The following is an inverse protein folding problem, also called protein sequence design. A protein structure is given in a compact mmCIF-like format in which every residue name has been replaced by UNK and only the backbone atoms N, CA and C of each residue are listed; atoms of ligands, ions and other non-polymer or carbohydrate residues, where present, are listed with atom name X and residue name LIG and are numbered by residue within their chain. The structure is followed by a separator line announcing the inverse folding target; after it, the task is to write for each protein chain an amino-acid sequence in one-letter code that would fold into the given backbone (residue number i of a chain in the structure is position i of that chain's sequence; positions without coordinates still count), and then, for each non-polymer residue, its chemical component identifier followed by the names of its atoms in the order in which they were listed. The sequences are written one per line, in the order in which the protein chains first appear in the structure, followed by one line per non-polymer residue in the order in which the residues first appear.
data_IF_806723564047
#
_entry.id   IF_806723564047
#
_cell.length_a   1.000
_cell.length_b   1.000
_cell.length_c   1.000
_cell.angle_alpha   90.00
_cell.angle_beta   90.00
_cell.angle_gamma   90.00
#
_symmetry.space_group_name_H-M   'P 1'
#
loop_
_entity.id
_entity.type
_entity.pdbx_description
1 polymer ?
#
# COMPACT_ATOMS: atom_id res chain seq x y z
N UNK A 1 -24.44 -7.04 4.85
CA UNK A 1 -22.93 -7.00 5.47
C UNK A 1 -21.99 -7.10 4.76
N UNK A 2 -20.93 -6.18 4.56
CA UNK A 2 -20.02 -5.78 3.80
C UNK A 2 -18.81 -6.78 4.25
N UNK A 3 -18.08 -7.59 2.96
CA UNK A 3 -16.85 -8.45 3.31
C UNK A 3 -15.63 -7.88 3.13
N UNK A 4 -14.83 -7.90 3.70
CA UNK A 4 -13.45 -6.79 3.58
C UNK A 4 -12.23 -8.22 2.83
N UNK A 5 -11.53 -8.08 2.22
CA UNK A 5 -10.18 -8.76 1.54
C UNK A 5 -9.15 -7.52 1.69
N UNK A 6 -8.03 -8.29 2.55
CA UNK A 6 -6.78 -7.67 2.07
C UNK A 6 -5.63 -8.32 0.98
N UNK A 7 -5.07 -7.92 0.42
CA UNK A 7 -3.63 -8.97 -0.37
C UNK A 7 -2.37 -7.94 -0.20
N UNK A 8 -1.52 -8.99 -0.19
CA UNK A 8 -0.45 -8.31 -0.09
C UNK A 8 0.48 -8.75 -1.34
N UNK A 9 0.64 -7.88 -2.18
CA UNK A 9 1.38 -7.89 -3.52
C UNK A 9 2.76 -8.14 -3.48
N UNK A 10 3.46 -9.35 -4.03
CA UNK A 10 4.88 -9.54 -4.61
C UNK A 10 5.51 -8.37 -5.12
N UNK A 11 6.64 -8.59 -5.51
CA UNK A 11 7.67 -7.92 -6.56
C UNK A 11 6.55 -7.70 -8.24
N UNK A 12 6.50 -6.94 -8.32
CA UNK A 12 6.03 -6.44 -9.69
C UNK A 12 4.67 -6.05 -9.65
N UNK A 13 3.73 -6.32 -8.31
CA UNK A 13 2.20 -5.80 -8.56
C UNK A 13 2.03 -4.08 -8.19
N UNK A 14 3.03 -3.74 -8.09
CA UNK A 14 3.20 -1.79 -7.36
C UNK A 14 2.11 -1.58 -8.33
N UNK A 15 2.03 -1.61 -9.45
CA UNK A 15 1.29 -0.49 -10.36
C UNK A 15 0.44 -1.66 -11.26
N UNK A 16 -0.45 -2.78 -10.60
CA UNK A 16 -1.39 -3.53 -10.64
C UNK A 16 -2.67 -2.19 -11.01
N UNK A 17 -2.75 -3.06 -12.42
CA UNK A 17 -4.13 -2.58 -12.87
C UNK A 17 -5.53 -2.68 -12.39
N UNK A 18 -5.42 -3.75 -11.61
CA UNK A 18 -6.80 -4.04 -10.81
C UNK A 18 -6.46 -3.63 -9.76
N UNK A 19 -6.16 -2.30 -9.44
CA UNK A 19 -6.15 -1.01 -8.57
C UNK A 19 -5.98 0.30 -8.83
N UNK A 20 -6.43 0.62 -10.39
CA UNK A 20 -6.61 1.25 -10.95
C UNK A 20 -7.16 2.88 -10.61
N UNK A 21 -8.57 2.19 -10.18
CA UNK A 21 -9.89 3.02 -9.91
C UNK A 21 -10.16 2.89 -8.29
N UNK A 22 -8.59 2.96 -7.37
CA UNK A 22 -8.38 2.44 -6.23
C UNK A 22 -7.67 3.75 -5.31
N UNK A 23 -8.35 4.25 -4.23
CA UNK A 23 -7.83 5.50 -3.56
C UNK A 23 -6.74 4.78 -2.74
N UNK A 24 -5.43 5.82 -3.42
CA UNK A 24 -4.54 5.52 -2.26
C UNK A 24 -4.38 6.26 -1.00
N UNK A 25 -4.65 5.31 0.41
CA UNK A 25 -4.43 5.56 1.86
C UNK A 25 -2.97 5.30 2.51
N UNK A 26 -2.97 6.29 3.66
CA UNK A 26 -1.53 6.01 4.27
C UNK A 26 -2.38 6.18 5.58
N UNK A 27 -1.32 5.29 6.81
CA UNK A 27 -2.21 4.81 8.19
C UNK A 27 -0.89 4.96 8.33
N UNK A 28 -0.84 6.12 9.88
CA UNK A 28 -0.19 5.05 10.83
C UNK A 28 0.07 3.73 11.68
N UNK A 29 0.57 3.37 12.04
CA UNK A 29 0.87 2.00 12.82
C UNK A 29 1.59 2.09 14.16
N UNK A 30 1.28 1.52 15.18
CA UNK A 30 2.51 1.30 16.02
C UNK A 30 4.18 0.94 15.66
N UNK A 31 4.35 0.05 14.55
CA UNK A 31 5.65 -0.25 13.74
C UNK A 31 5.99 0.62 12.61
N UNK A 32 4.88 2.17 12.44
CA UNK A 32 5.11 2.62 11.63
C UNK A 32 4.39 2.93 10.62
N UNK A 33 4.45 3.52 9.69
CA UNK A 33 3.54 3.96 8.33
C UNK A 33 3.49 2.70 7.37
N UNK A 34 2.24 2.33 6.96
CA UNK A 34 1.50 1.81 5.93
C UNK A 34 0.74 2.41 4.77
N UNK A 35 1.15 2.30 3.35
CA UNK A 35 0.41 3.04 2.17
C UNK A 35 -0.18 1.65 1.63
N UNK A 36 -1.51 2.06 1.46
CA UNK A 36 -2.34 0.76 0.58
C UNK A 36 -3.03 1.09 -0.45
N UNK A 37 -3.97 0.55 -1.27
CA UNK A 37 -4.61 1.07 -2.41
C UNK A 37 -5.82 0.35 -1.85
N UNK A 38 -7.11 1.30 -1.48
CA UNK A 38 -7.97 0.64 -1.57
C UNK A 38 -9.60 0.80 -2.40
N UNK A 39 -10.02 -0.18 -2.75
CA UNK A 39 -11.12 -0.08 -4.07
C UNK A 39 -12.32 -0.80 -3.12
N UNK A 40 -13.39 0.02 -2.98
CA UNK A 40 -14.73 0.06 -2.67
C UNK A 40 -15.79 -0.85 -4.04
N UNK A 41 -16.29 -1.84 -4.03
CA UNK A 41 -17.09 -2.85 -5.11
C UNK A 41 -17.84 -3.70 -4.39
N UNK A 42 -19.21 -3.48 -4.75
CA UNK A 42 -20.47 -4.23 -4.72
C UNK A 42 -20.79 -4.96 -3.41
N UNK A 43 -20.22 -4.13 -2.24
CA UNK A 43 -20.70 -4.74 -0.86
C UNK A 43 -19.21 -5.65 -0.37
N UNK A 44 -18.47 -5.09 -0.95
CA UNK A 44 -16.55 -5.42 -0.20
C UNK A 44 -15.92 -4.34 -0.39
N UNK A 45 -15.06 -4.36 0.55
CA UNK A 45 -13.77 -3.49 0.64
C UNK A 45 -12.60 -4.64 0.28
N UNK A 46 -12.06 -3.93 -0.91
CA UNK A 46 -10.65 -4.35 -1.10
C UNK A 46 -9.96 -3.76 -0.86
N UNK A 47 -8.38 -4.37 -0.07
CA UNK A 47 -7.42 -3.53 0.68
C UNK A 47 -6.04 -3.90 0.03
N UNK A 48 -5.29 -3.21 -0.83
CA UNK A 48 -3.75 -3.87 -1.67
C UNK A 48 -2.76 -3.03 -1.01
N UNK A 49 -2.24 -3.87 -0.76
CA UNK A 49 -0.32 -3.43 -0.05
C UNK A 49 0.49 -3.48 -1.28
N UNK A 50 1.01 -3.47 -1.41
CA UNK A 50 2.33 -3.89 -2.47
C UNK A 50 3.53 -4.10 -1.20
N UNK A 51 3.75 -4.66 -1.40
CA UNK A 51 5.41 -5.10 -0.24
C UNK A 51 6.40 -4.25 0.26
N UNK A 52 6.89 -3.27 -1.74
CA UNK A 52 7.80 -2.67 -1.92
C UNK A 52 7.30 -1.19 -1.46
N UNK A 53 5.99 -0.83 -1.16
CA UNK A 53 5.23 -0.31 -0.20
C UNK A 53 5.58 -0.16 1.38
N UNK A 54 5.46 -1.30 1.82
CA UNK A 54 4.85 -1.40 3.17
C UNK A 54 6.15 -1.29 3.82
N UNK A 55 6.04 -0.58 4.63
CA UNK A 55 7.55 -0.28 6.40
C UNK A 55 8.10 0.75 5.65
N UNK A 56 7.25 2.15 5.51
CA UNK A 56 8.44 2.69 6.13
C UNK A 56 8.12 3.13 7.83
N UNK A 57 9.79 3.01 8.12
CA UNK A 57 9.63 3.32 9.63
C UNK A 57 9.30 5.06 10.13
N UNK A 58 9.03 4.81 11.25
CA UNK A 58 8.89 6.28 11.71
C UNK A 58 10.06 7.15 11.72
N UNK A 59 10.03 8.32 11.36
CA UNK A 59 11.39 9.17 11.30
C UNK A 59 12.23 9.26 12.91
N UNK A 60 13.04 8.98 12.98
CA UNK A 60 13.82 8.08 13.71
C UNK A 60 14.36 6.28 14.21
N UNK A 61 13.55 5.36 13.76
CA UNK A 61 14.06 4.41 13.55
C UNK A 61 14.94 3.59 12.31
N UNK A 62 16.24 3.21 12.21
CA UNK A 62 16.96 3.04 11.14
C UNK A 62 16.45 1.82 10.27
N UNK A 63 16.30 2.55 8.91
CA UNK A 63 15.28 1.98 8.07
C UNK A 63 14.65 3.54 7.27
N UNK A 64 15.35 4.16 6.91
CA UNK A 64 14.66 5.78 6.24
C UNK A 64 15.00 5.36 5.47
N UNK A 65 13.69 5.59 4.40
CA UNK A 65 13.58 5.08 3.20
C UNK A 65 14.39 7.11 2.23
N UNK A 66 15.22 6.59 1.79
CA UNK A 66 15.62 7.31 0.47
C UNK A 66 14.65 7.19 -0.80
N UNK A 67 13.48 7.68 -1.32
CA UNK A 67 13.10 7.84 -2.47
C UNK A 67 13.77 8.11 -3.34
N UNK A 68 14.72 6.89 -4.22
CA UNK A 68 14.66 7.64 -5.77
C UNK A 68 13.53 8.20 -6.26
N UNK A 69 13.25 9.20 -6.62
CA UNK A 69 11.88 9.30 -7.42
C UNK A 69 12.28 9.19 -9.00
N UNK A 70 13.29 8.97 -9.57
CA UNK A 70 13.96 9.01 -10.66
C UNK A 70 13.48 7.30 -11.19
N UNK A 71 12.88 6.36 -10.98
CA UNK A 71 13.14 4.92 -11.33
C UNK A 71 11.89 4.40 -11.78
N UNK A 72 10.63 5.27 -11.79
CA UNK A 72 9.29 4.46 -12.52
C UNK A 72 9.31 5.82 -14.10
N UNK A 73 10.55 6.07 -14.20
CA UNK A 73 10.67 6.18 -16.07
C UNK A 73 10.71 4.54 -17.05
#
# INVERSE_FOLDING_TARGET
MVQKILIIGGTSYGNSDLFMESKIQERETEYGYVRFKELETKGCVVRFIPRHYSLGTKQGTEGTFRHNKDRDL
#
